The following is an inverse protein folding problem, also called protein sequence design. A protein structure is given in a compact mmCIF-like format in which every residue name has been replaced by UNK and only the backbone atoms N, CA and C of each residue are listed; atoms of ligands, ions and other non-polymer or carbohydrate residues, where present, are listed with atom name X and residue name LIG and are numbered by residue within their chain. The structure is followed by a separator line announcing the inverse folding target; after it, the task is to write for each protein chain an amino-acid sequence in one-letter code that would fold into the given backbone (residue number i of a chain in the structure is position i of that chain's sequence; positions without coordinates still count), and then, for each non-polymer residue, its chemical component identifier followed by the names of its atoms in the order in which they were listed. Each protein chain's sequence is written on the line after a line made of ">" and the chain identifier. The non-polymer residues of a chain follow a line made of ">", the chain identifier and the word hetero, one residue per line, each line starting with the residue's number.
data_IF_899493367792
#
_entry.id   IF_899493367792
#
_cell.length_a   1.000
_cell.length_b   1.000
_cell.length_c   1.000
_cell.angle_alpha   90.00
_cell.angle_beta   90.00
_cell.angle_gamma   90.00
#
_symmetry.space_group_name_H-M   'P 1'
#
loop_
_entity.id
_entity.type
_entity.pdbx_description
1 polymer ?
#
# COMPACT_ATOMS: atom_id res chain seq x y z
N UNK A 1 -2.87 -2.88 -18.24
CA UNK A 1 -2.56 -1.78 -17.59
C UNK A 1 -2.08 -2.58 -16.40
N UNK A 2 -1.30 -2.84 -16.12
CA UNK A 2 -0.01 -2.88 -14.33
C UNK A 2 -0.98 -2.05 -13.25
N UNK A 3 -0.80 -2.27 -12.35
CA UNK A 3 -1.64 -1.66 -11.04
C UNK A 3 -0.82 -1.77 -10.23
N UNK A 4 -0.41 -0.82 -8.92
CA UNK A 4 0.73 -0.69 -8.03
C UNK A 4 -0.13 -0.34 -7.05
N UNK A 5 -0.12 -1.15 -5.90
CA UNK A 5 -0.49 -0.65 -4.64
C UNK A 5 0.76 -0.34 -3.80
N UNK A 6 1.06 0.76 -3.40
CA UNK A 6 2.16 1.32 -2.76
C UNK A 6 2.28 2.84 -2.18
N UNK A 7 3.20 3.09 -1.74
CA UNK A 7 3.53 4.27 -1.53
C UNK A 7 4.74 5.25 -3.18
N UNK A 8 4.41 6.30 -3.12
CA UNK A 8 5.20 7.12 -3.89
C UNK A 8 6.60 7.38 -2.91
N UNK A 9 7.33 7.41 -3.88
CA UNK A 9 9.25 7.59 -3.14
C UNK A 9 9.45 9.03 -4.17
N UNK A 10 8.66 10.29 -3.29
CA UNK A 10 9.10 11.29 -4.14
C UNK A 10 10.93 11.73 -3.61
N UNK A 11 10.85 12.62 -5.06
CA UNK A 11 12.36 12.88 -5.56
C UNK A 11 13.16 13.73 -4.14
N UNK A 12 11.75 14.82 -4.00
CA UNK A 12 12.43 15.87 -2.64
C UNK A 12 12.67 14.85 -1.08
N UNK A 13 12.27 14.00 -1.26
CA UNK A 13 12.51 13.09 0.16
C UNK A 13 13.57 12.11 0.23
N UNK A 14 13.89 11.25 -1.04
CA UNK A 14 15.38 10.76 -1.61
C UNK A 14 16.56 11.65 -1.12
N UNK A 15 16.40 13.12 -1.78
CA UNK A 15 17.14 13.68 -1.62
C UNK A 15 17.80 14.30 -0.04
N UNK A 16 16.15 14.17 0.94
CA UNK A 16 16.87 14.95 2.15
C UNK A 16 17.71 13.69 2.61
N UNK A 17 17.21 12.38 2.44
CA UNK A 17 18.20 11.18 2.85
C UNK A 17 19.08 11.10 2.64
N UNK A 18 19.54 11.01 1.20
CA UNK A 18 20.99 11.59 1.03
C UNK A 18 21.83 12.03 1.81
N UNK A 19 21.30 13.73 1.69
CA UNK A 19 21.83 14.53 2.21
C UNK A 19 22.42 14.09 3.81
N UNK A 20 21.09 13.83 4.81
CA UNK A 20 21.19 13.63 5.77
C UNK A 20 22.24 12.03 6.62
N UNK A 21 22.03 11.25 5.74
CA UNK A 21 23.48 10.17 5.59
C UNK A 21 24.48 10.27 4.64
N UNK A 22 24.61 11.47 4.24
CA UNK A 22 26.05 12.17 3.43
C UNK A 22 26.62 10.68 2.52
N UNK A 23 25.32 10.73 1.80
CA UNK A 23 25.30 9.47 0.90
C UNK A 23 26.44 9.74 -0.46
N UNK A 24 26.42 11.02 -0.78
CA UNK A 24 27.32 11.81 -1.89
C UNK A 24 28.17 12.15 -1.17
N UNK A 25 29.62 12.29 -1.94
CA UNK A 25 30.62 12.93 -1.31
C UNK A 25 31.04 14.25 -2.03
N UNK A 26 30.59 13.99 -3.50
CA UNK A 26 30.40 15.48 -4.49
C UNK A 26 29.75 16.47 -4.29
N UNK A 27 30.82 17.46 -3.50
CA UNK A 27 29.88 18.66 -3.03
C UNK A 27 28.99 19.68 -4.29
N UNK A 28 29.64 19.00 -5.71
CA UNK A 28 29.10 19.71 -6.66
C UNK A 28 27.75 18.61 -7.57
N UNK A 29 27.71 17.45 -7.03
CA UNK A 29 26.94 16.90 -7.24
C UNK A 29 25.00 16.95 -7.43
N UNK A 30 24.86 16.94 -8.93
CA UNK A 30 23.64 17.09 -9.20
C UNK A 30 22.43 16.26 -8.72
N UNK A 31 21.46 16.94 -8.65
CA UNK A 31 20.49 16.15 -7.85
C UNK A 31 20.43 14.78 -7.66
N UNK A 32 19.77 14.46 -9.09
CA UNK A 32 19.79 12.90 -9.59
C UNK A 32 20.30 12.07 -9.29
N UNK A 33 22.26 11.93 -8.89
CA UNK A 33 22.80 12.07 -7.82
C UNK A 33 22.59 10.96 -6.29
N UNK A 34 22.02 12.60 -6.19
CA UNK A 34 21.12 12.35 -4.56
C UNK A 34 19.88 11.37 -4.26
N UNK A 35 18.68 11.77 -5.49
CA UNK A 35 17.92 11.19 -5.82
C UNK A 35 18.01 9.67 -6.08
N UNK A 36 18.88 9.08 -6.71
CA UNK A 36 19.56 7.87 -6.86
C UNK A 36 20.06 7.11 -5.79
N UNK A 37 21.02 7.76 -5.07
CA UNK A 37 21.60 7.17 -3.76
C UNK A 37 20.61 7.30 -2.71
N UNK A 38 19.65 8.46 -2.53
CA UNK A 38 18.41 7.88 -1.40
C UNK A 38 17.40 7.07 -1.94
N UNK A 39 17.42 6.39 -3.09
CA UNK A 39 16.44 5.71 -3.30
C UNK A 39 17.07 4.49 -2.91
N UNK A 40 18.39 4.05 -3.37
CA UNK A 40 18.62 2.93 -3.57
C UNK A 40 18.96 2.55 -2.04
N UNK A 41 19.38 3.57 -1.10
CA UNK A 41 19.78 3.05 0.41
C UNK A 41 18.14 2.70 0.73
N UNK A 42 17.29 3.36 0.47
CA UNK A 42 16.04 2.77 1.13
C UNK A 42 15.52 1.26 1.05
N UNK A 43 15.97 1.54 -0.67
CA UNK A 43 15.54 0.17 -0.86
C UNK A 43 15.91 -1.25 -0.41
N UNK A 44 17.19 -0.86 -0.43
CA UNK A 44 18.34 -1.97 -0.09
C UNK A 44 18.15 -2.21 1.33
N UNK A 45 17.99 -1.15 2.32
CA UNK A 45 17.75 -1.60 3.75
C UNK A 45 16.62 -2.00 4.24
N UNK A 46 15.38 -1.60 3.28
CA UNK A 46 13.82 -2.51 3.55
C UNK A 46 13.99 -3.43 3.20
N UNK A 47 14.92 -3.90 2.27
CA UNK A 47 14.63 -5.48 1.66
C UNK A 47 13.78 -5.46 0.79
N UNK A 48 13.05 -4.23 -0.03
CA UNK A 48 12.62 -4.16 -1.10
C UNK A 48 12.65 -4.74 -1.98
N UNK A 49 12.12 -5.81 -3.38
CA UNK A 49 12.27 -6.42 -4.31
C UNK A 49 11.86 -5.20 -5.55
N UNK A 50 10.61 -4.47 -4.91
CA UNK A 50 9.88 -4.00 -6.03
C UNK A 50 9.57 -3.04 -6.00
N UNK A 51 9.54 -1.90 -7.11
CA UNK A 51 9.53 -0.33 -7.26
C UNK A 51 9.34 -0.52 -8.41
N UNK A 52 8.05 0.55 -9.23
CA UNK A 52 7.95 0.69 -10.31
C UNK A 52 7.71 2.39 -10.37
N UNK A 53 7.92 2.81 -11.57
CA UNK A 53 7.63 4.34 -12.11
C UNK A 53 6.27 4.22 -12.95
N UNK A 54 5.34 5.04 -11.73
CA UNK A 54 3.56 5.25 -11.79
C UNK A 54 3.66 6.55 -12.12
N UNK A 55 2.41 6.91 -12.54
CA UNK A 55 1.73 7.79 -12.45
C UNK A 55 0.69 8.47 -11.24
N UNK A 56 1.61 9.34 -10.30
CA UNK A 56 1.16 10.17 -9.38
C UNK A 56 0.89 11.67 -9.80
N UNK A 57 -0.49 11.62 -9.96
CA UNK A 57 -1.15 12.85 -10.04
C UNK A 57 -1.09 13.05 -12.00
N UNK A 58 0.10 14.20 -12.15
CA UNK A 58 0.28 14.45 -13.64
C UNK A 58 1.90 14.07 -13.88
N UNK A 59 2.69 13.88 -12.84
CA UNK A 59 3.94 13.40 -12.70
C UNK A 59 4.15 11.59 -12.91
N UNK A 60 5.28 10.98 -13.46
CA UNK A 60 5.92 9.85 -13.24
C UNK A 60 6.84 9.84 -12.10
N UNK A 61 6.25 9.00 -11.43
CA UNK A 61 7.03 9.03 -9.90
C UNK A 61 7.36 7.43 -9.43
N UNK A 62 8.52 7.20 -8.48
CA UNK A 62 8.66 5.91 -8.03
C UNK A 62 7.91 5.88 -6.69
N UNK A 63 7.43 4.24 -7.22
CA UNK A 63 6.10 4.06 -6.10
C UNK A 63 6.78 2.60 -5.53
N UNK A 64 6.83 2.54 -4.53
CA UNK A 64 7.47 1.54 -3.70
C UNK A 64 6.63 0.14 -3.32
N UNK A 65 5.99 -0.56 -4.17
CA UNK A 65 5.16 -1.56 -3.98
C UNK A 65 4.84 -2.50 -2.82
N UNK A 66 3.72 -2.13 -2.33
CA UNK A 66 2.96 -3.66 -1.08
C UNK A 66 2.37 -4.23 -2.35
N UNK A 67 2.06 -4.36 -3.18
CA UNK A 67 1.33 -4.81 -4.00
C UNK A 67 1.49 -4.97 -5.75
N UNK A 68 1.31 -5.96 -6.53
CA UNK A 68 1.56 -5.63 -7.82
C UNK A 68 0.82 -6.30 -8.44
N UNK A 69 -0.59 -5.73 -9.65
CA UNK A 69 -1.33 -6.45 -10.12
C UNK A 69 -0.83 -6.49 -11.97
N UNK A 70 -0.41 -7.49 -12.12
CA UNK A 70 0.14 -7.87 -13.65
C UNK A 70 -1.57 -7.88 -14.62
N UNK A 71 -1.45 -7.28 -15.21
CA UNK A 71 -2.96 -7.59 -16.19
C UNK A 71 -3.17 -6.53 -17.14
N UNK A 72 -4.45 -6.81 -17.72
CA UNK A 72 -5.13 -6.13 -19.09
C UNK A 72 -6.52 -5.40 -17.85
N UNK A 73 -6.37 -5.11 -16.48
CA UNK A 73 -7.72 -4.55 -16.19
C UNK A 73 -7.65 -2.80 -16.43
N UNK A 74 -8.84 -2.21 -16.35
CA UNK A 74 -8.80 -1.00 -16.77
C UNK A 74 -8.90 -0.38 -15.23
N UNK A 75 -9.32 -1.29 -14.16
CA UNK A 75 -9.65 -0.22 -13.06
C UNK A 75 -8.03 -1.08 -12.38
N UNK A 76 -8.07 -0.40 -11.33
CA UNK A 76 -7.25 -1.24 -9.84
C UNK A 76 -7.89 -2.40 -9.18
N UNK A 77 -7.36 -3.26 -9.04
CA UNK A 77 -8.03 -4.43 -8.21
C UNK A 77 -8.80 -3.68 -6.66
N UNK A 78 -10.34 -4.52 -6.40
CA UNK A 78 -10.61 -4.50 -5.15
C UNK A 78 -9.82 -4.70 -3.89
N UNK A 79 -10.15 -4.56 -2.38
CA UNK A 79 -9.28 -5.28 -1.71
C UNK A 79 -9.70 -6.88 -1.26
N UNK A 80 -11.05 -6.83 -2.19
CA UNK A 80 -11.15 -8.79 -1.73
C UNK A 80 -10.74 -9.63 -3.28
N UNK A 81 -10.06 -8.69 -3.91
CA UNK A 81 -9.54 -9.06 -5.18
C UNK A 81 -8.23 -9.46 -4.88
N UNK A 82 -7.22 -9.04 -3.67
CA UNK A 82 -6.02 -8.52 -3.44
C UNK A 82 -5.57 -10.54 -2.74
N UNK A 83 -4.54 -11.09 -3.72
CA UNK A 83 -3.87 -11.81 -2.71
C UNK A 83 -3.15 -11.65 -2.10
N UNK A 84 -3.64 -12.23 -0.70
CA UNK A 84 -2.52 -11.53 0.87
C UNK A 84 -1.15 -12.44 0.29
N UNK A 85 -0.66 -13.36 -0.12
CA UNK A 85 0.50 -13.95 0.15
C UNK A 85 1.29 -12.89 -0.79
N UNK A 86 0.97 -12.55 -1.41
CA UNK A 86 1.84 -11.58 -2.85
C UNK A 86 2.08 -9.98 -1.95
N UNK A 87 1.34 -9.42 -0.64
CA UNK A 87 1.37 -8.33 -0.22
C UNK A 87 2.70 -8.57 0.92
N UNK A 88 2.81 -7.04 0.41
CA UNK A 88 4.56 -6.89 1.07
C UNK A 88 4.29 -7.57 2.84
N UNK A 89 5.26 -8.31 2.86
CA UNK A 89 5.33 -8.43 4.76
C UNK A 89 5.14 -7.78 5.59
N UNK A 90 4.82 -7.79 7.22
CA UNK A 90 5.28 -7.03 7.97
C UNK A 90 6.32 -6.45 8.31
N UNK A 91 7.46 -7.08 8.33
CA UNK A 91 9.08 -6.92 8.29
C UNK A 91 9.21 -5.76 7.39
N UNK A 92 8.83 -6.35 6.06
CA UNK A 92 9.55 -5.19 5.24
C UNK A 92 8.77 -3.59 5.58
N UNK A 93 7.39 -3.95 5.34
CA UNK A 93 6.99 -2.63 5.97
C UNK A 93 7.21 -1.73 6.97
N UNK A 94 7.43 -2.40 8.17
CA UNK A 94 8.08 -1.55 9.47
C UNK A 94 9.43 -1.36 9.03
N UNK A 95 10.39 -1.82 8.64
CA UNK A 95 11.68 -1.23 7.87
C UNK A 95 11.63 0.13 6.98
N UNK A 96 10.89 -0.80 5.87
CA UNK A 96 10.05 0.98 5.43
C UNK A 96 9.89 2.34 5.99
N UNK A 97 9.04 2.06 6.76
CA UNK A 97 8.48 3.16 7.76
C UNK A 97 9.59 3.81 8.53
N UNK A 98 10.11 2.89 8.81
CA UNK A 98 11.01 4.06 9.92
C UNK A 98 12.54 4.22 8.78
N UNK A 99 12.25 4.33 7.65
CA UNK A 99 13.65 4.99 6.35
C UNK A 99 13.15 5.92 6.04
N UNK A 100 11.43 5.79 5.45
CA UNK A 100 10.59 7.33 4.82
C UNK A 100 9.69 7.78 5.27
N UNK A 101 8.91 9.13 4.83
CA UNK A 101 7.70 8.98 5.40
C UNK A 101 7.27 8.19 4.42
N UNK A 102 5.98 7.31 4.87
CA UNK A 102 4.62 6.71 4.45
C UNK A 102 3.73 7.73 4.38
N UNK A 103 3.44 8.11 2.56
CA UNK A 103 2.32 9.13 2.87
C UNK A 103 1.80 8.49 1.24
N UNK A 104 0.13 8.91 1.07
CA UNK A 104 -0.36 8.43 -0.41
C UNK A 104 -0.68 7.02 -0.38
N UNK A 105 -0.64 6.38 0.37
CA UNK A 105 -0.68 4.91 0.21
C UNK A 105 -1.95 5.18 -1.10
N UNK A 106 -2.19 4.21 -2.07
CA UNK A 106 -2.93 3.94 -3.29
C UNK A 106 -2.43 2.98 -3.87
N UNK A 107 -3.49 2.63 -5.09
CA UNK A 107 -3.38 2.31 -6.38
C UNK A 107 -2.69 3.33 -7.70
N UNK A 108 -2.01 2.87 -7.94
CA UNK A 108 -1.01 3.97 -9.21
C UNK A 108 -0.97 2.99 -10.57
N UNK A 109 -1.16 3.80 -11.55
CA UNK A 109 -1.12 2.60 -12.82
C UNK A 109 0.37 3.36 -13.06
N UNK A 110 0.80 1.75 -13.58
CA UNK A 110 2.63 1.81 -14.01
C UNK A 110 2.74 2.99 -15.22
N UNK A 111 3.82 3.84 -15.20
CA UNK A 111 4.13 4.31 -16.66
C UNK A 111 4.63 3.72 -17.27
N UNK A 112 3.72 2.98 -17.92
CA UNK A 112 4.74 1.95 -18.89
C UNK A 112 4.36 2.36 -20.54
N UNK A 113 5.21 3.61 -21.35
CA UNK A 113 4.61 3.63 -22.60
C UNK A 113 4.10 2.76 -23.66
N UNK A 114 4.30 1.83 -23.84
CA UNK A 114 3.62 0.73 -23.78
C UNK A 114 1.84 0.43 -23.55
N UNK A 115 1.95 1.15 -22.05
CA UNK A 115 0.06 1.22 -21.91
C UNK A 115 -0.17 2.57 -22.46
N UNK A 116 -1.62 2.32 -22.58
CA UNK A 116 -2.89 3.84 -23.35
C UNK A 116 -3.09 4.70 -21.91
N UNK A 117 -2.70 6.05 -21.69
CA UNK A 117 -3.32 6.04 -20.29
C UNK A 117 -4.65 6.61 -20.35
N UNK A 118 -5.19 6.24 -19.45
CA UNK A 118 -7.04 6.51 -19.52
C UNK A 118 -6.79 7.78 -19.70
N UNK A 119 -7.33 8.63 -20.42
CA UNK A 119 -8.39 10.05 -20.52
C UNK A 119 -9.61 9.71 -19.49
N UNK A 120 -10.00 10.02 -18.32
CA UNK A 120 -10.81 10.04 -17.35
C UNK A 120 -12.78 9.50 -18.29
N UNK A 121 -12.77 8.34 -17.94
CA UNK A 121 -14.17 8.18 -18.55
C UNK A 121 -15.41 9.23 -18.33
N UNK A 122 -15.72 10.23 -19.04
CA UNK A 122 -16.76 10.68 -18.76
C UNK A 122 -18.16 9.95 -19.14
N UNK A 123 -18.93 9.50 -18.47
CA UNK A 123 -20.15 8.66 -18.12
C UNK A 123 -20.90 9.46 -18.37
N UNK A 124 -21.51 9.51 -20.20
CA UNK A 124 -22.61 9.98 -20.56
C UNK A 124 -23.74 9.08 -20.17
N UNK A 125 -24.22 9.29 -19.15
CA UNK A 125 -25.58 8.81 -18.92
C UNK A 125 -26.54 8.99 -20.07
N UNK A 126 -26.75 7.97 -20.97
CA UNK A 126 -28.25 8.20 -22.16
C UNK A 126 -29.51 8.19 -21.45
N UNK A 127 -29.95 8.78 -20.87
CA UNK A 127 -31.40 8.85 -19.92
C UNK A 127 -32.35 8.56 -21.02
N UNK A 128 -32.19 7.81 -22.07
CA UNK A 128 -33.62 7.50 -23.22
C UNK A 128 -34.33 6.26 -22.37
N UNK A 129 -35.05 6.34 -21.32
CA UNK A 129 -36.16 5.37 -20.90
C UNK A 129 -36.78 5.40 -22.35
N UNK A 130 -37.26 4.14 -22.95
CA UNK A 130 -38.31 3.73 -23.58
C UNK A 130 -38.76 2.40 -23.49
N UNK A 131 -39.92 2.19 -22.93
CA UNK A 131 -40.34 1.09 -22.55
C UNK A 131 -40.63 -0.51 -23.67
N UNK A 132 -40.42 -1.61 -23.02
CA UNK A 132 -40.81 -2.56 -24.25
C UNK A 132 -41.07 -4.02 -24.16
N UNK A 133 -41.94 -4.01 -22.93
CA UNK A 133 -42.61 -5.80 -23.14
C UNK A 133 -42.32 -6.93 -22.62
N UNK A 134 -42.91 -7.88 -22.09
CA UNK A 134 -42.98 -9.22 -21.54
C UNK A 134 -42.84 -10.52 -22.12
N UNK A 135 -42.12 -11.41 -21.47
CA UNK A 135 -42.12 -13.06 -21.87
C UNK A 135 -41.78 -13.57 -23.08
N UNK A 136 -41.84 -14.66 -23.29
CA UNK A 136 -42.02 -15.97 -23.04
C UNK A 136 -41.30 -17.38 -22.91
N UNK A 137 -41.00 -18.62 -22.18
CA UNK A 137 -40.49 -19.91 -21.49
C UNK A 137 -40.32 -20.13 -22.49
N UNK A 138 -38.80 -21.54 -22.38
CA UNK A 138 -38.59 -22.60 -23.83
C UNK A 138 -37.65 -23.01 -22.44
N UNK A 139 -37.53 -24.54 -21.96
CA UNK A 139 -36.90 -25.02 -21.24
C UNK A 139 -36.07 -25.94 -22.28
N UNK A 140 -34.89 -27.14 -22.06
CA UNK A 140 -34.28 -28.12 -22.53
C UNK A 140 -33.04 -28.93 -21.50
N UNK A 141 -34.02 -29.60 -21.26
CA UNK A 141 -32.37 -30.50 -20.38
C UNK A 141 -31.72 -31.34 -20.63
N UNK A 142 -30.53 -31.18 -20.24
CA UNK A 142 -29.33 -31.95 -20.57
C UNK A 142 -28.30 -32.36 -19.34
N UNK A 143 -28.36 -33.74 -18.80
CA UNK A 143 -28.10 -34.11 -17.67
C UNK A 143 -26.40 -35.28 -18.06
N UNK A 144 -25.33 -34.88 -17.94
CA UNK A 144 -24.32 -36.00 -17.82
C UNK A 144 -23.69 -36.06 -16.31
N UNK A 145 -23.52 -37.08 -15.62
CA UNK A 145 -23.46 -37.77 -14.47
C UNK A 145 -21.28 -37.99 -14.89
N UNK A 146 -20.34 -38.23 -13.67
CA UNK A 146 -19.59 -38.80 -13.75
C UNK A 146 -18.88 -38.02 -13.09
N UNK A 147 -17.83 -38.14 -12.15
CA UNK A 147 -17.81 -39.17 -10.51
C UNK A 147 -16.26 -38.70 -10.01
N UNK A 148 -16.53 -39.06 -8.46
CA UNK A 148 -14.80 -38.54 -7.51
C UNK A 148 -13.75 -39.02 -8.06
N UNK A 149 -12.73 -38.64 -7.49
CA UNK A 149 -12.55 -39.19 -6.25
C UNK A 149 -11.18 -38.31 -5.58
N UNK A 150 -10.89 -37.64 -4.35
CA UNK A 150 -10.65 -37.24 -3.04
C UNK A 150 -8.96 -37.44 -3.32
N UNK A 151 -8.17 -36.58 -3.00
CA UNK A 151 -6.91 -37.22 -2.09
C UNK A 151 -6.78 -35.53 -0.87
N UNK A 152 -6.78 -36.15 0.25
CA UNK A 152 -6.16 -35.36 0.76
C UNK A 152 -4.65 -34.95 1.47
N UNK A 153 -4.76 -33.25 1.52
CA UNK A 153 -3.53 -33.83 2.46
C UNK A 153 -3.57 -32.47 3.23
N UNK A 154 -3.63 -32.73 4.83
CA UNK A 154 -3.80 -31.70 6.15
C UNK A 154 -2.95 -30.98 6.36
N UNK A 155 -2.45 -29.78 6.61
CA UNK A 155 -1.83 -29.54 7.66
C UNK A 155 -2.65 -28.35 8.24
N UNK A 156 -3.08 -29.02 9.74
CA UNK A 156 -3.24 -27.91 10.38
C UNK A 156 -2.52 -26.98 11.31
N UNK A 157 -2.53 -25.51 11.79
CA UNK A 157 -1.88 -25.35 12.79
C UNK A 157 -2.33 -23.57 12.62
N UNK A 158 -3.58 -23.46 13.29
CA UNK A 158 -3.91 -23.15 14.60
C UNK A 158 -3.37 -21.74 14.76
N UNK A 159 -4.24 -20.95 15.59
CA UNK A 159 -3.93 -19.81 16.08
C UNK A 159 -4.93 -18.43 15.68
N UNK A 160 -5.87 -18.64 15.78
CA UNK A 160 -7.01 -17.36 15.94
C UNK A 160 -6.71 -16.82 17.47
N UNK A 161 -6.69 -15.74 17.31
CA UNK A 161 -6.72 -14.92 18.64
C UNK A 161 -6.35 -13.05 18.31
N UNK A 162 -8.15 -13.09 18.26
CA UNK A 162 -8.76 -12.19 18.83
C UNK A 162 -7.86 -10.63 19.59
N UNK A 163 -8.33 -9.79 19.37
CA UNK A 163 -8.64 -8.18 19.61
C UNK A 163 -8.37 -8.24 21.09
N UNK A 164 -7.79 -7.37 21.47
CA UNK A 164 -8.06 -6.18 22.47
C UNK A 164 -7.13 -5.16 22.39
N UNK A 165 -7.77 -3.69 22.39
CA UNK A 165 -6.72 -2.53 22.71
C UNK A 165 -6.61 -2.79 24.32
N UNK A 166 -5.32 -2.90 24.84
CA UNK A 166 -4.99 -2.88 26.55
C UNK A 166 -4.03 -1.52 26.31
N UNK A 167 -4.69 -0.16 26.73
CA UNK A 167 -3.59 0.92 27.73
C UNK A 167 -2.95 0.16 28.86
N UNK A 168 -2.05 0.72 29.04
CA UNK A 168 -0.92 0.42 30.33
C UNK A 168 -0.20 1.61 30.41
N UNK A 169 -1.20 2.53 31.05
CA UNK A 169 -1.18 3.31 31.91
C UNK A 169 0.20 2.13 33.29
N UNK A 170 0.90 2.74 33.63
CA UNK A 170 1.16 3.62 34.92
C UNK A 170 2.56 3.26 35.77
N UNK A 171 2.68 4.14 36.49
CA UNK A 171 3.81 4.16 37.32
C UNK A 171 5.43 4.38 36.94
N UNK A 172 5.94 5.26 37.20
CA UNK A 172 6.61 5.45 38.78
C UNK A 172 6.73 6.50 39.17
N UNK A 173 6.28 6.66 40.69
CA UNK A 173 5.55 8.16 41.62
C UNK A 173 6.77 8.26 42.78
N UNK A 174 8.03 9.64 42.46
CA UNK A 174 8.39 10.01 43.68
C UNK A 174 8.00 11.01 44.45
N UNK A 175 6.79 10.81 45.63
CA UNK A 175 5.89 11.89 46.88
C UNK A 175 7.33 11.92 47.64
N UNK A 176 7.48 13.17 47.68
CA UNK A 176 8.48 13.95 48.87
C UNK A 176 7.44 14.35 49.43
N UNK A 177 6.76 14.51 50.59
CA UNK A 177 5.90 15.02 51.64
C UNK A 177 6.80 15.99 52.48
N UNK A 178 6.33 17.06 52.73
CA UNK A 178 6.05 17.83 54.27
C UNK A 178 6.93 18.58 54.94
N UNK A 179 6.96 19.67 54.76
CA UNK A 179 7.11 20.82 55.81
C UNK A 179 6.02 21.97 55.65
N UNK A 180 5.86 22.00 57.39
CA UNK A 180 4.44 22.82 57.50
C UNK A 180 4.18 24.24 57.96
N UNK A 181 3.50 24.93 58.09
CA UNK A 181 3.66 26.05 59.24
C UNK A 181 4.40 27.34 58.61
N UNK A 182 4.03 28.67 58.70
CA UNK A 182 2.96 30.04 59.64
C UNK A 182 3.10 31.00 59.02
N UNK A 183 1.89 31.53 59.60
CA UNK A 183 1.01 32.93 59.64
C UNK A 183 2.01 33.85 59.82
N UNK A 184 2.04 35.29 58.99
CA UNK A 184 1.77 36.86 59.85
C UNK A 184 1.49 37.45 58.68
N UNK A 185 0.29 38.12 58.61
CA UNK A 185 -0.43 39.69 59.08
C UNK A 185 0.72 40.65 58.43
N UNK A 186 -0.33 41.33 57.58
CA UNK A 186 -0.14 43.11 57.57
C UNK A 186 -1.02 43.49 56.98
#
# INVERSE_FOLDING_TARGET
>A
MTWVLGWPFYEADAIKIAKKLNLVKDPNAEEEKYINAGRSWVIDRAGILQGFCCWVGTMPELVISAYVEFGDKPTPPTDAELDRDYLMGKKQYRRLKSLMPLRDFAWYQHDDPSCTLYKTTKWVYDDDDEEGEEADEGKDDSKCEGGTETEEEVIEDDGASDWEDEDDEDSDAETVRAGARKRSSS
#
